data_IF_439837786770
#
_entry.id   IF_439837786770
#
_cell.length_a   1.000
_cell.length_b   1.000
_cell.length_c   1.000
_cell.angle_alpha   90.00
_cell.angle_beta   90.00
_cell.angle_gamma   90.00
#
_symmetry.space_group_name_H-M   'P 1'
#
loop_
_entity.id
_entity.type
_entity.pdbx_description
1 polymer ?
#
# COMPACT_ATOMS: atom_id res chain seq x y z
N UNK A 1 46.98 2.72 32.93
CA UNK A 1 46.14 3.72 32.40
C UNK A 1 45.75 4.09 30.95
N UNK A 2 44.91 4.43 30.75
CA UNK A 2 44.20 5.23 29.46
C UNK A 2 43.78 4.16 28.51
N UNK A 3 42.27 3.45 28.63
CA UNK A 3 41.15 4.41 28.07
C UNK A 3 41.55 4.30 26.45
N UNK A 4 39.56 4.43 26.13
CA UNK A 4 39.21 4.35 24.45
C UNK A 4 39.01 3.01 23.47
N UNK A 5 38.06 3.23 23.98
CA UNK A 5 36.66 3.15 22.41
C UNK A 5 36.86 1.33 21.51
N UNK A 6 36.37 0.62 21.90
CA UNK A 6 35.32 -0.05 20.72
C UNK A 6 33.85 0.29 21.05
N UNK A 7 33.02 0.92 19.93
CA UNK A 7 31.70 0.98 20.86
C UNK A 7 30.64 0.22 20.44
N UNK A 8 29.87 0.02 21.07
CA UNK A 8 28.51 -0.97 21.15
C UNK A 8 27.76 -0.73 19.82
N UNK A 9 27.68 -1.55 19.43
CA UNK A 9 25.97 -1.64 18.40
C UNK A 9 25.82 -3.11 18.48
N UNK A 10 24.62 -3.25 19.59
CA UNK A 10 23.77 -3.78 20.22
C UNK A 10 22.30 -2.96 19.92
N UNK A 11 21.76 -3.01 19.02
CA UNK A 11 20.42 -2.52 18.18
C UNK A 11 19.62 -3.24 17.52
N UNK A 12 19.43 -4.25 17.59
CA UNK A 12 18.47 -5.06 17.24
C UNK A 12 17.51 -5.24 18.25
N UNK A 13 16.60 -4.60 18.45
CA UNK A 13 15.27 -4.44 18.78
C UNK A 13 15.04 -6.39 19.58
N UNK A 14 14.73 -6.35 20.96
CA UNK A 14 13.67 -7.41 21.19
C UNK A 14 12.79 -7.73 20.06
N UNK A 15 12.62 -8.92 19.89
CA UNK A 15 11.40 -10.03 19.63
C UNK A 15 10.28 -10.17 20.78
N UNK A 16 9.47 -8.90 21.07
CA UNK A 16 8.65 -8.95 21.49
C UNK A 16 7.38 -9.64 21.02
N UNK A 17 6.68 -10.94 21.71
CA UNK A 17 5.99 -11.43 20.61
C UNK A 17 5.03 -10.72 20.37
N UNK A 18 4.62 -10.25 18.90
CA UNK A 18 3.91 -8.60 18.15
C UNK A 18 2.57 -9.78 17.89
N UNK A 19 1.68 -9.93 18.87
CA UNK A 19 0.33 -10.25 18.26
C UNK A 19 -0.44 -8.74 17.50
N UNK A 20 0.02 -8.65 16.47
CA UNK A 20 0.03 -7.09 15.93
C UNK A 20 0.52 -7.41 14.31
N UNK A 21 -0.73 -6.72 13.53
CA UNK A 21 -0.02 -6.89 11.89
C UNK A 21 0.83 -5.72 11.86
N UNK A 22 1.20 -5.67 10.78
CA UNK A 22 2.05 -4.62 10.10
C UNK A 22 1.77 -3.96 9.30
N UNK A 23 1.28 -2.81 9.14
CA UNK A 23 0.91 -2.46 7.62
C UNK A 23 1.60 -1.33 7.33
N UNK A 24 1.56 -1.28 6.14
CA UNK A 24 2.55 -0.07 5.31
C UNK A 24 1.94 1.22 5.29
N UNK A 25 1.93 2.34 6.01
CA UNK A 25 1.18 3.64 6.05
C UNK A 25 1.77 4.46 4.53
N UNK A 26 0.75 4.83 3.90
CA UNK A 26 0.71 6.09 2.52
C UNK A 26 -0.08 6.61 2.79
N UNK A 27 0.18 7.83 2.17
CA UNK A 27 -0.98 8.90 2.01
C UNK A 27 -1.75 8.89 0.29
N UNK A 28 -2.98 9.52 0.72
CA UNK A 28 -3.55 9.38 -0.70
C UNK A 28 -4.58 10.04 -0.56
N UNK A 29 -4.30 11.61 -1.39
CA UNK A 29 -4.69 13.04 -1.01
C UNK A 29 -4.78 13.52 0.42
N UNK A 30 -5.80 13.34 0.92
CA UNK A 30 -5.63 14.35 2.51
C UNK A 30 -5.78 12.77 3.51
N UNK A 31 -5.89 11.51 3.07
CA UNK A 31 -6.58 10.36 3.91
C UNK A 31 -4.73 9.66 3.82
N UNK A 32 -4.85 8.55 5.03
CA UNK A 32 -3.42 8.07 5.60
C UNK A 32 -4.64 6.48 5.34
N UNK A 33 -3.89 5.60 4.05
CA UNK A 33 -4.10 4.53 4.21
C UNK A 33 -3.35 3.46 4.89
N UNK A 34 -3.40 2.04 4.79
CA UNK A 34 -2.55 0.94 5.77
C UNK A 34 -3.21 -0.26 4.54
N UNK A 35 -2.00 -0.73 4.13
CA UNK A 35 -1.90 -2.20 3.95
C UNK A 35 -0.81 -3.58 4.35
N UNK A 36 -1.54 -4.43 4.16
CA UNK A 36 -0.72 -5.26 4.79
C UNK A 36 1.07 -5.05 4.67
N UNK A 37 2.19 -4.85 5.03
CA UNK A 37 3.39 -5.11 4.89
C UNK A 37 4.17 -6.58 3.96
N UNK A 38 3.12 -7.68 4.17
CA UNK A 38 3.32 -9.27 3.55
C UNK A 38 3.14 -8.98 2.48
N UNK A 39 2.06 -8.06 1.81
CA UNK A 39 2.06 -7.48 0.02
C UNK A 39 2.41 -6.96 -0.26
N UNK A 40 3.61 -6.16 0.51
CA UNK A 40 4.25 -5.36 -0.36
C UNK A 40 5.70 -6.08 -1.01
N UNK A 41 6.10 -6.37 -1.68
CA UNK A 41 7.51 -6.59 -2.66
C UNK A 41 8.63 -5.49 -2.71
N UNK A 42 8.22 -4.66 -3.09
CA UNK A 42 9.52 -2.96 -2.51
C UNK A 42 8.44 -1.88 -3.13
N UNK A 43 9.50 -1.25 -3.34
CA UNK A 43 8.43 0.48 -3.09
C UNK A 43 9.59 1.38 -4.15
N UNK A 44 9.50 2.01 -5.07
CA UNK A 44 10.18 2.50 -5.99
C UNK A 44 9.23 4.10 -6.39
N UNK A 45 10.43 5.10 -6.44
CA UNK A 45 10.04 6.62 -7.32
C UNK A 45 9.19 5.95 -8.20
N UNK A 46 8.17 7.07 -8.37
CA UNK A 46 7.51 7.27 -9.56
C UNK A 46 7.79 7.86 -10.60
N UNK A 47 8.42 6.85 -11.79
CA UNK A 47 8.84 6.72 -13.28
C UNK A 47 7.80 6.82 -14.30
N UNK A 48 8.25 7.24 -15.63
CA UNK A 48 7.55 7.56 -16.34
C UNK A 48 7.15 5.91 -17.42
N UNK A 49 5.16 5.75 -16.95
CA UNK A 49 5.03 4.17 -16.96
C UNK A 49 4.92 4.19 -19.09
N UNK A 50 4.74 3.48 -19.50
CA UNK A 50 4.14 2.93 -21.14
C UNK A 50 2.73 2.90 -20.53
N UNK A 51 1.77 4.00 -21.80
CA UNK A 51 0.88 3.83 -21.98
C UNK A 51 -0.40 2.63 -22.21
N UNK A 52 -0.41 1.99 -22.14
CA UNK A 52 -1.56 1.19 -22.73
C UNK A 52 -2.75 1.76 -23.28
N UNK A 53 -2.65 1.43 -24.74
CA UNK A 53 -4.19 2.28 -25.53
C UNK A 53 -5.19 1.52 -25.28
N UNK A 54 -6.41 2.34 -25.00
CA UNK A 54 -7.74 1.00 -24.52
C UNK A 54 -7.70 0.89 -23.00
N UNK A 55 -7.12 0.99 -22.22
CA UNK A 55 -7.09 0.64 -21.03
C UNK A 55 -7.87 1.89 -20.31
N UNK A 56 -9.13 1.31 -18.96
CA UNK A 56 -9.59 2.16 -17.96
C UNK A 56 -8.56 3.29 -18.05
N UNK A 57 -8.99 4.27 -17.20
CA UNK A 57 -7.88 5.57 -16.67
C UNK A 57 -7.59 5.52 -15.69
N UNK A 58 -8.00 4.61 -14.60
CA UNK A 58 -7.35 4.28 -13.43
C UNK A 58 -6.07 3.27 -13.58
N UNK A 59 -5.93 2.84 -14.81
CA UNK A 59 -4.63 1.72 -15.11
C UNK A 59 -3.53 3.05 -16.23
N UNK A 60 -2.43 3.42 -15.57
CA UNK A 60 -1.62 4.67 -16.04
C UNK A 60 -1.03 3.64 -17.20
N UNK A 61 -1.07 2.76 -17.02
CA UNK A 61 0.11 1.44 -18.35
C UNK A 61 0.88 0.38 -17.41
N UNK A 62 1.82 0.02 -17.98
CA UNK A 62 2.88 -0.72 -17.33
C UNK A 62 4.57 -0.21 -17.07
N UNK A 63 4.97 -1.55 -16.51
CA UNK A 63 6.44 -1.12 -16.28
C UNK A 63 7.57 -2.08 -16.84
N UNK A 64 8.25 -1.76 -16.84
CA UNK A 64 9.38 -3.01 -16.90
C UNK A 64 9.76 -3.47 -15.57
N UNK A 65 9.89 -4.10 -15.10
CA UNK A 65 9.95 -4.51 -13.49
C UNK A 65 11.26 -5.75 -13.62
N UNK A 66 13.05 -5.52 -13.86
CA UNK A 66 13.64 -7.16 -13.88
C UNK A 66 12.91 -7.75 -15.08
N UNK A 67 12.62 -7.46 -16.27
CA UNK A 67 11.73 -8.73 -17.46
C UNK A 67 10.63 -8.32 -16.75
N UNK A 68 9.62 -8.04 -16.10
CA UNK A 68 8.54 -8.39 -15.75
C UNK A 68 7.52 -7.43 -16.40
N UNK A 69 6.64 -7.65 -16.75
CA UNK A 69 5.59 -6.31 -17.52
C UNK A 69 4.80 -6.25 -16.00
N UNK A 70 4.78 -5.03 -15.30
CA UNK A 70 3.45 -4.96 -14.53
C UNK A 70 3.37 -3.51 -14.49
N UNK A 71 1.81 -3.83 -14.36
CA UNK A 71 0.37 -3.14 -14.88
C UNK A 71 0.51 -1.82 -13.37
N UNK A 72 1.01 -0.85 -13.97
CA UNK A 72 0.52 0.35 -12.90
C UNK A 72 -0.79 1.16 -12.38
N UNK A 73 -1.17 0.66 -11.27
CA UNK A 73 -3.14 1.16 -11.17
C UNK A 73 -2.73 2.52 -10.10
N UNK A 74 -3.82 3.88 -11.00
CA UNK A 74 -3.22 5.12 -9.81
C UNK A 74 -4.53 4.95 -9.23
N UNK A 75 -4.19 5.12 -7.88
CA UNK A 75 -4.95 5.05 -6.78
C UNK A 75 -5.91 6.30 -6.48
N UNK A 76 -5.24 7.55 -6.87
CA UNK A 76 -6.23 8.39 -6.66
C UNK A 76 -7.22 8.95 -8.37
N UNK A 77 -6.94 7.71 -8.93
CA UNK A 77 -7.87 8.04 -10.12
C UNK A 77 -9.01 7.12 -10.15
N UNK A 78 -8.80 6.01 -9.25
CA UNK A 78 -9.32 4.30 -9.17
C UNK A 78 -10.57 4.96 -7.74
N UNK A 79 -9.77 5.99 -6.78
CA UNK A 79 -10.44 6.26 -5.74
C UNK A 79 -11.55 7.40 -5.85
N UNK A 80 -11.24 8.34 -7.10
CA UNK A 80 -11.59 9.17 -7.24
C UNK A 80 -11.59 10.75 -6.38
N UNK A 81 -10.32 10.48 -5.46
CA UNK A 81 -9.73 11.74 -4.75
C UNK A 81 -9.06 12.63 -5.27
N UNK A 82 -9.19 13.54 -6.00
CA UNK A 82 -9.33 14.85 -6.97
C UNK A 82 -8.61 14.38 -7.84
N UNK A 83 -8.03 15.50 -8.93
CA UNK A 83 -7.00 15.31 -9.48
C UNK A 83 -5.35 14.63 -9.35
N UNK A 84 -5.03 13.56 -10.00
CA UNK A 84 -3.77 13.33 -9.28
C UNK A 84 -2.56 14.34 -9.47
N UNK A 85 -1.39 14.47 -8.54
CA UNK A 85 -0.26 15.32 -8.36
C UNK A 85 0.84 14.80 -8.38
N UNK A 86 1.77 14.22 -9.35
CA UNK A 86 3.21 13.66 -9.30
C UNK A 86 4.04 14.72 -9.17
N UNK A 87 4.22 14.25 -7.89
CA UNK A 87 5.58 15.17 -7.31
C UNK A 87 6.52 14.29 -7.34
N UNK A 88 8.31 14.53 -6.38
CA UNK A 88 9.34 13.87 -6.30
C UNK A 88 8.80 12.83 -4.92
N UNK A 89 7.88 12.66 -4.28
CA UNK A 89 7.06 12.17 -3.35
C UNK A 89 6.08 11.06 -3.72
N UNK A 90 6.22 10.95 -5.02
CA UNK A 90 5.34 9.99 -5.74
C UNK A 90 5.89 8.97 -5.78
N UNK A 91 5.11 7.75 -5.19
CA UNK A 91 5.84 6.50 -5.40
C UNK A 91 5.07 5.12 -5.85
N UNK A 92 5.62 4.13 -6.15
CA UNK A 92 4.77 3.13 -7.01
C UNK A 92 5.03 2.04 -5.87
N UNK A 93 4.07 1.47 -5.28
CA UNK A 93 4.22 0.47 -4.02
C UNK A 93 4.02 -0.97 -5.39
N UNK A 94 4.98 -1.52 -5.23
CA UNK A 94 5.12 -3.23 -5.83
C UNK A 94 4.31 -3.94 -5.32
N UNK A 95 3.09 -4.67 -5.12
CA UNK A 95 2.49 -5.91 -4.53
C UNK A 95 2.56 -6.75 -5.45
N UNK A 96 2.67 -7.79 -4.73
CA UNK A 96 2.77 -9.22 -4.92
C UNK A 96 1.53 -10.11 -4.58
N UNK A 97 0.11 -10.25 -5.49
CA UNK A 97 -1.27 -10.83 -5.13
C UNK A 97 -1.40 -11.90 -5.66
N UNK A 98 -1.30 -13.70 -4.74
CA UNK A 98 -1.51 -14.42 -5.45
C UNK A 98 -0.50 -14.95 -6.81
N UNK A 99 0.81 -14.46 -6.65
CA UNK A 99 1.59 -14.46 -7.58
C UNK A 99 1.78 -13.54 -8.60
N UNK A 100 0.84 -12.68 -8.84
CA UNK A 100 0.70 -11.39 -9.96
C UNK A 100 1.39 -10.35 -9.17
N UNK A 101 2.44 -9.71 -9.74
CA UNK A 101 2.82 -8.35 -9.49
C UNK A 101 1.94 -7.30 -10.03
N UNK A 102 1.72 -6.09 -9.29
CA UNK A 102 0.74 -4.77 -9.67
C UNK A 102 1.37 -4.07 -9.09
N UNK A 103 1.74 -2.87 -9.93
CA UNK A 103 2.44 -1.44 -8.89
C UNK A 103 0.94 -0.85 -8.64
N UNK A 104 1.16 0.22 -7.61
CA UNK A 104 0.25 0.74 -7.06
C UNK A 104 0.70 2.68 -7.00
N UNK A 105 -0.01 3.20 -8.09
CA UNK A 105 0.92 4.74 -7.15
C UNK A 105 -0.10 5.31 -6.60
N UNK A 106 0.39 6.40 -5.54
CA UNK A 106 0.49 6.69 -4.34
C UNK A 106 1.39 7.73 -4.13
N UNK A 107 0.55 8.93 -3.15
CA UNK A 107 1.18 10.20 -3.18
C UNK A 107 2.50 9.92 -2.46
N UNK A 108 2.65 9.47 -0.98
CA UNK A 108 4.07 9.20 -0.64
C UNK A 108 3.72 7.91 0.54
N UNK A 109 4.70 7.35 0.97
CA UNK A 109 4.71 6.46 1.71
C UNK A 109 5.41 6.90 3.19
N UNK A 110 4.12 6.79 4.72
CA UNK A 110 5.02 7.07 5.73
C UNK A 110 5.93 6.62 6.58
N UNK A 111 5.22 5.20 6.42
CA UNK A 111 6.16 4.46 7.71
C UNK A 111 5.55 3.06 7.68
N UNK A 112 6.31 2.11 7.99
CA UNK A 112 5.46 0.43 8.79
C UNK A 112 4.69 0.78 10.45
N UNK A 113 3.44 0.64 10.21
CA UNK A 113 2.80 0.90 11.68
C UNK A 113 2.64 -0.95 12.01
N UNK A 114 2.51 -0.61 13.29
CA UNK A 114 2.14 -2.61 14.14
C UNK A 114 0.66 -1.88 14.61
N UNK A 115 -0.13 -2.68 14.30
CA UNK A 115 -1.39 -2.45 15.62
C UNK A 115 -1.83 -3.58 15.28
N UNK A 116 -2.22 -3.94 16.90
CA UNK A 116 -3.46 -4.99 17.11
C UNK A 116 -4.34 -4.98 17.14
N UNK A 117 -4.98 -5.97 17.56
CA UNK A 117 -6.65 -6.40 16.74
C UNK A 117 -7.69 -5.25 17.64
N UNK A 118 -7.00 -5.26 18.64
CA UNK A 118 -8.15 -4.33 19.51
C UNK A 118 -7.68 -2.93 18.91
N UNK A 119 -6.71 -2.32 18.44
CA UNK A 119 -6.52 -0.97 17.47
C UNK A 119 -7.27 -0.99 16.13
N UNK A 120 -7.73 -2.34 15.83
CA UNK A 120 -8.58 -2.30 14.44
C UNK A 120 -9.76 -2.28 14.65
N UNK A 121 -10.66 -1.19 14.56
CA UNK A 121 -12.04 -0.88 14.77
C UNK A 121 -12.97 -1.57 13.17
N UNK A 122 -14.17 -1.28 13.63
CA UNK A 122 -14.78 -1.92 12.28
C UNK A 122 -14.92 -0.32 11.04
N UNK A 123 -14.95 -0.30 10.09
CA UNK A 123 -15.04 1.07 9.57
C UNK A 123 -16.78 1.27 9.56
N UNK A 124 -16.84 2.55 10.07
CA UNK A 124 -18.41 2.90 10.09
C UNK A 124 -18.91 3.26 8.52
N UNK A 125 -20.36 2.75 8.60
CA UNK A 125 -21.32 2.68 7.66
C UNK A 125 -21.13 3.80 6.97
N UNK A 126 -20.92 4.98 6.92
CA UNK A 126 -21.37 6.02 6.80
C UNK A 126 -20.07 6.31 6.16
N UNK A 127 -20.13 6.79 4.89
CA UNK A 127 -19.24 7.87 3.39
C UNK A 127 -17.67 7.69 3.39
N UNK A 128 -16.90 6.64 3.28
CA UNK A 128 -15.95 6.45 2.85
C UNK A 128 -16.19 6.43 1.03
N UNK A 129 -15.47 6.96 0.33
CA UNK A 129 -15.32 7.12 -1.16
C UNK A 129 -15.31 5.30 -1.45
N UNK A 130 -15.15 4.36 -0.38
CA UNK A 130 -14.56 2.86 -0.63
C UNK A 130 -15.87 2.50 -0.69
N UNK A 131 -16.30 1.26 -1.46
CA UNK A 131 -16.81 0.10 -1.21
C UNK A 131 -16.48 -0.74 -0.13
N UNK A 132 -17.74 -0.55 0.82
CA UNK A 132 -17.16 -1.41 2.26
C UNK A 132 -16.20 -3.06 2.01
N UNK A 133 -16.43 -3.65 0.90
CA UNK A 133 -16.08 -4.83 0.34
C UNK A 133 -14.42 -4.82 0.64
N UNK A 134 -13.66 -3.74 -0.05
CA UNK A 134 -12.34 -3.78 0.45
C UNK A 134 -11.53 -3.06 0.99
N UNK A 135 -12.56 -2.56 2.55
CA UNK A 135 -12.25 -2.10 3.80
C UNK A 135 -11.88 -3.25 4.91
N UNK A 136 -11.00 -3.35 5.76
CA UNK A 136 -10.64 -3.84 6.29
C UNK A 136 -11.40 -3.63 7.88
N UNK A 137 -10.90 -2.22 7.79
CA UNK A 137 -11.15 -1.47 9.01
C UNK A 137 -10.00 -0.17 9.29
N UNK A 138 -10.50 0.85 10.42
CA UNK A 138 -9.87 1.78 10.92
C UNK A 138 -8.66 1.17 11.89
N UNK A 139 -7.57 1.90 11.79
CA UNK A 139 -6.30 1.66 12.37
C UNK A 139 -6.57 3.06 13.02
N UNK A 140 -6.51 2.94 14.84
CA UNK A 140 -5.78 4.18 15.13
C UNK A 140 -4.51 3.70 16.16
N UNK A 141 -3.89 4.47 15.83
CA UNK A 141 -2.37 4.54 16.44
C UNK A 141 -1.89 5.90 16.77
N UNK A 142 -2.04 6.15 18.06
CA UNK A 142 -1.27 7.70 18.81
C UNK A 142 -2.11 8.67 18.60
N UNK A 143 -3.47 9.25 18.22
CA UNK A 143 -4.16 9.78 17.57
C UNK A 143 -3.64 9.43 15.55
N UNK A 144 -2.69 8.56 14.83
CA UNK A 144 -3.23 8.84 13.43
C UNK A 144 -4.61 7.78 13.43
N UNK A 145 -5.14 8.09 12.16
CA UNK A 145 -6.60 7.37 11.87
C UNK A 145 -6.12 6.71 10.50
N UNK A 146 -5.76 5.47 10.17
CA UNK A 146 -5.37 4.49 8.98
C UNK A 146 -6.42 3.85 8.80
N UNK A 147 -6.62 4.10 7.11
CA UNK A 147 -7.50 3.41 6.39
C UNK A 147 -7.01 2.53 6.05
N UNK A 148 -7.85 0.91 7.13
CA UNK A 148 -6.64 -0.58 6.60
C UNK A 148 -7.86 -1.38 5.16
N UNK A 149 -6.67 -1.33 4.20
CA UNK A 149 -7.35 -1.73 3.07
C UNK A 149 -7.21 -3.04 2.77
N UNK A 150 -8.05 -3.87 2.17
CA UNK A 150 -7.76 -5.32 1.59
C UNK A 150 -7.33 -5.31 0.49
N UNK A 151 -5.70 -5.07 0.11
CA UNK A 151 -5.32 -5.04 -1.12
C UNK A 151 -5.75 -6.53 -2.24
N UNK A 152 -5.98 -7.64 -1.66
CA UNK A 152 -5.70 -8.93 -1.91
C UNK A 152 -7.16 -8.70 -2.86
N UNK A 153 -8.81 -8.34 -2.08
CA UNK A 153 -9.70 -8.28 -2.86
C UNK A 153 -9.67 -7.09 -3.71
N UNK A 154 -9.25 -5.71 -3.06
CA UNK A 154 -8.86 -4.29 -4.15
C UNK A 154 -9.00 -5.18 -5.77
N UNK A 155 -7.77 -5.65 -5.36
CA UNK A 155 -6.97 -6.19 -6.91
C UNK A 155 -7.80 -7.09 -7.39
N UNK A 156 -8.53 -8.31 -7.04
CA UNK A 156 -9.54 -9.50 -7.49
C UNK A 156 -11.15 -8.95 -7.65
N UNK A 157 -11.23 -7.43 -7.47
CA UNK A 157 -12.11 -7.26 -8.02
C UNK A 157 -12.20 -7.04 -9.49
N UNK A 158 -13.92 -7.37 -9.56
CA UNK A 158 -13.94 -7.41 -11.38
C UNK A 158 -14.33 -6.15 -11.88
N UNK A 159 -14.12 -5.11 -10.98
CA UNK A 159 -14.15 -3.71 -11.46
C UNK A 159 -12.60 -3.23 -11.61
N UNK A 160 -11.43 -3.99 -11.12
CA UNK A 160 -9.50 -4.17 -11.69
C UNK A 160 -9.99 -4.36 -12.63
N UNK A 161 -10.57 -6.04 -12.93
CA UNK A 161 -9.99 -7.05 -14.62
C UNK A 161 -8.70 -7.19 -14.28
N UNK A 162 -7.44 -7.00 -13.70
CA UNK A 162 -6.54 -7.27 -13.32
C UNK A 162 -6.16 -8.84 -12.45
N UNK A 163 -7.02 -9.21 -12.17
CA UNK A 163 -6.79 -10.61 -11.55
C UNK A 163 -8.04 -11.25 -12.05
N UNK A 164 -7.97 -11.95 -13.00
CA UNK A 164 -9.42 -12.91 -12.69
C UNK A 164 -8.90 -13.87 -11.50
N UNK A 165 -10.30 -14.02 -11.26
CA UNK A 165 -10.24 -14.86 -9.91
C UNK A 165 -10.46 -16.33 -10.36
N UNK A 166 -8.85 -16.95 -10.15
CA UNK A 166 -8.95 -18.41 -9.85
C UNK A 166 -10.07 -19.40 -8.95
N UNK A 167 -11.19 -19.42 -10.26
CA UNK A 167 -11.91 -20.46 -9.90
C UNK A 167 -11.09 -21.59 -9.77
N UNK A 168 -11.23 -22.34 -8.31
CA UNK A 168 -10.87 -23.53 -7.93
C UNK A 168 -11.60 -24.03 -6.09
#
# INVERSE_FOLDING_TARGET
>A
MSDTASKNLSGFGEKTDSNGNEFLAFTLGKEEYGIDILKVQEIRGYEAVTRIANSPDFIKGVVNLRGIIVPIVDMRIKFQLGEPTYDQFTVVIILNISGRVVGMVVDSVSDVITLTQEQIKPAPEMGTTFDSDYLIGLGTLEQRMLILVDIDKLMSSTEMGLIEKLAA
#
